data_IF_596025961148
#
_entry.id   IF_596025961148
#
_cell.length_a   1.000
_cell.length_b   1.000
_cell.length_c   1.000
_cell.angle_alpha   90.00
_cell.angle_beta   90.00
_cell.angle_gamma   90.00
#
_symmetry.space_group_name_H-M   'P 1'
#
loop_
_entity.id
_entity.type
_entity.pdbx_description
1 polymer ?
#
# COMPACT_ATOMS: atom_id res chain seq x y z
N UNK A 1 2.23 -0.94 24.26
CA UNK A 1 0.97 0.34 23.31
C UNK A 1 0.51 0.23 22.19
N UNK A 2 1.99 -0.33 21.46
CA UNK A 2 2.08 -0.86 19.81
C UNK A 2 1.71 -1.73 19.72
N UNK A 3 1.45 -2.85 20.65
CA UNK A 3 1.36 -4.41 20.45
C UNK A 3 0.06 -4.97 20.25
N UNK A 4 -0.88 -4.61 19.41
CA UNK A 4 -2.17 -5.00 18.56
C UNK A 4 -1.58 -5.21 17.37
N UNK A 5 -1.77 -6.25 16.90
CA UNK A 5 -2.01 -6.92 15.35
C UNK A 5 -2.07 -6.11 14.74
N UNK A 6 -1.46 -5.67 13.62
CA UNK A 6 -1.65 -5.05 12.38
C UNK A 6 -3.20 -5.32 11.82
N UNK A 7 -3.63 -6.56 11.47
CA UNK A 7 -5.14 -6.93 11.20
C UNK A 7 -5.97 -6.34 11.88
N UNK A 8 -5.97 -5.59 12.74
CA UNK A 8 -7.03 -4.65 13.87
C UNK A 8 -6.89 -3.64 13.11
N UNK A 9 -6.04 -2.78 11.86
CA UNK A 9 -6.15 -1.48 11.91
C UNK A 9 -5.68 -1.17 10.69
N UNK A 10 -5.68 -2.75 9.52
CA UNK A 10 -4.87 -2.16 8.16
C UNK A 10 -6.21 -1.70 7.58
N UNK A 11 -6.13 -1.34 6.30
CA UNK A 11 -7.56 -1.13 5.89
C UNK A 11 -7.58 -2.89 4.05
N UNK A 12 -9.04 -2.74 4.71
CA UNK A 12 -9.08 -4.09 3.64
C UNK A 12 -9.49 -4.07 2.24
N UNK A 13 -10.13 -3.39 2.28
CA UNK A 13 -10.82 -2.67 0.89
C UNK A 13 -9.48 -1.96 -0.09
N UNK A 14 -8.74 -3.09 -1.13
CA UNK A 14 -7.28 -2.47 -1.40
C UNK A 14 -7.74 -2.50 -2.37
N UNK A 15 -7.29 -1.59 -3.85
CA UNK A 15 -7.13 -1.63 -4.80
C UNK A 15 -5.68 -2.06 -5.72
N UNK A 16 -6.15 -3.26 -5.89
CA UNK A 16 -5.14 -4.31 -6.95
C UNK A 16 -4.67 -3.80 -8.30
N UNK A 17 -3.43 -4.45 -9.08
CA UNK A 17 -3.15 -5.08 -9.89
C UNK A 17 -3.04 -6.06 -10.69
N UNK A 18 -3.43 -6.67 -11.79
CA UNK A 18 -2.83 -7.93 -12.05
C UNK A 18 -1.09 -7.86 -12.85
N UNK A 19 -0.49 -8.82 -13.02
CA UNK A 19 0.58 -8.65 -13.59
C UNK A 19 0.56 -8.41 -15.03
N UNK A 20 -1.01 -9.35 -15.48
CA UNK A 20 -1.26 -8.98 -16.93
C UNK A 20 -1.63 -7.55 -17.24
N UNK A 21 -1.69 -6.70 -16.44
CA UNK A 21 -2.79 -5.59 -17.27
C UNK A 21 -1.81 -4.47 -17.46
N UNK A 22 -1.77 -3.50 -18.41
CA UNK A 22 -0.75 -2.61 -19.16
C UNK A 22 -0.89 -1.32 -18.58
N UNK A 23 0.61 -1.01 -18.39
CA UNK A 23 0.82 0.17 -17.27
C UNK A 23 -0.09 1.53 -17.61
N UNK A 24 -0.49 1.60 -19.15
CA UNK A 24 -1.13 2.61 -18.96
C UNK A 24 -2.64 2.29 -18.86
N UNK A 25 -3.59 1.22 -18.56
CA UNK A 25 -4.09 0.95 -17.76
C UNK A 25 -4.01 1.45 -16.36
N UNK A 26 -3.34 0.81 -15.49
CA UNK A 26 -2.85 1.16 -14.11
C UNK A 26 -2.12 2.90 -13.64
N UNK A 27 -1.58 3.12 -14.99
CA UNK A 27 -1.66 4.53 -14.42
C UNK A 27 -2.71 5.55 -15.14
N UNK A 28 -3.73 5.15 -15.45
CA UNK A 28 -4.98 5.52 -15.66
C UNK A 28 -5.95 5.85 -14.46
N UNK A 29 -6.09 4.52 -13.99
CA UNK A 29 -6.52 4.11 -12.30
C UNK A 29 -6.17 4.87 -11.40
N UNK A 30 -4.51 4.94 -11.39
CA UNK A 30 -3.96 5.62 -10.49
C UNK A 30 -4.50 7.08 -10.42
N UNK A 31 -4.45 7.64 -11.82
CA UNK A 31 -4.89 9.45 -11.76
C UNK A 31 -6.38 9.33 -11.61
N UNK A 32 -6.96 8.40 -11.96
CA UNK A 32 -8.19 8.80 -11.34
C UNK A 32 -8.73 8.91 -9.68
N UNK A 33 -8.19 7.72 -9.00
CA UNK A 33 -8.45 6.91 -7.76
C UNK A 33 -7.31 7.70 -7.02
N UNK A 34 -6.65 8.65 -7.39
CA UNK A 34 -5.42 9.42 -6.55
C UNK A 34 -4.74 8.38 -5.75
N UNK A 35 -4.48 7.34 -6.35
CA UNK A 35 -3.44 6.56 -5.68
C UNK A 35 -1.71 6.77 -6.12
N UNK A 36 -0.94 6.06 -5.35
CA UNK A 36 0.33 6.22 -6.11
C UNK A 36 1.00 4.90 -5.98
N UNK A 37 0.52 3.95 -5.22
CA UNK A 37 1.03 2.52 -5.14
C UNK A 37 -0.34 1.41 -5.13
N UNK A 38 0.05 0.55 -6.00
CA UNK A 38 -0.70 -1.11 -5.47
C UNK A 38 -0.03 -2.04 -5.60
N UNK A 39 -0.64 -2.87 -4.72
CA UNK A 39 -0.12 -4.29 -4.92
C UNK A 39 -0.74 -4.87 -5.55
N UNK A 40 0.42 -5.74 -6.50
CA UNK A 40 -0.41 -6.87 -7.49
C UNK A 40 -0.39 -8.23 -7.12
N UNK A 41 -1.52 -8.59 -7.60
CA UNK A 41 -1.82 -9.86 -6.68
C UNK A 41 -1.88 -10.95 -8.16
N UNK A 42 -2.14 -12.21 -8.13
CA UNK A 42 -2.36 -13.11 -9.47
C UNK A 42 -3.77 -13.21 -8.96
N UNK A 43 -4.02 -14.32 -10.24
CA UNK A 43 -5.48 -14.58 -9.81
C UNK A 43 -5.89 -15.28 -9.28
N UNK A 44 -5.63 -16.01 -8.06
CA UNK A 44 -5.64 -16.83 -6.76
C UNK A 44 -5.34 -15.55 -5.68
N UNK A 45 -5.31 -14.48 -5.84
CA UNK A 45 -4.78 -13.50 -4.70
C UNK A 45 -3.64 -13.18 -4.04
N UNK A 46 -2.71 -14.15 -4.18
CA UNK A 46 -1.72 -13.89 -3.98
C UNK A 46 -0.94 -12.39 -4.26
N UNK A 47 0.13 -12.26 -3.52
CA UNK A 47 0.57 -10.87 -3.55
C UNK A 47 2.35 -11.29 -4.22
N UNK A 48 2.38 -10.86 -5.62
CA UNK A 48 3.30 -10.90 -6.21
C UNK A 48 4.58 -10.12 -6.40
N UNK A 49 3.96 -8.36 -6.41
CA UNK A 49 4.97 -7.14 -6.79
C UNK A 49 4.01 -6.39 -6.06
N UNK A 50 4.90 -4.97 -5.56
CA UNK A 50 3.80 -3.76 -5.87
C UNK A 50 4.25 -2.72 -7.01
N UNK A 51 3.75 -2.03 -7.59
CA UNK A 51 3.99 -1.04 -8.49
C UNK A 51 3.47 0.04 -7.70
N UNK A 52 4.40 1.16 -8.43
CA UNK A 52 4.06 2.35 -7.79
C UNK A 52 4.39 3.47 -9.51
N UNK A 53 3.67 4.81 -8.52
CA UNK A 53 3.89 5.92 -9.67
C UNK A 53 4.84 6.45 -10.05
N UNK A 54 6.44 5.99 -9.15
CA UNK A 54 7.63 6.34 -9.51
C UNK A 54 8.28 5.54 -10.67
N UNK A 55 7.94 3.87 -10.09
CA UNK A 55 8.12 3.18 -11.02
C UNK A 55 8.41 3.21 -12.31
N UNK A 56 7.00 3.67 -12.75
CA UNK A 56 6.14 3.88 -14.10
C UNK A 56 6.80 5.01 -14.58
N UNK A 57 7.14 6.03 -13.80
CA UNK A 57 7.76 6.87 -14.19
C UNK A 57 9.07 6.96 -14.90
N UNK A 58 9.83 6.15 -14.12
CA UNK A 58 10.67 5.84 -14.33
C UNK A 58 11.20 5.04 -15.76
N UNK A 59 10.26 3.99 -16.08
CA UNK A 59 9.95 3.10 -16.88
C UNK A 59 9.62 3.77 -18.07
N UNK A 60 8.88 4.74 -18.01
CA UNK A 60 8.59 6.10 -19.56
C UNK A 60 9.78 6.90 -19.62
N UNK A 61 10.76 7.03 -18.85
CA UNK A 61 11.89 7.38 -19.34
C UNK A 61 13.07 6.98 -20.00
N UNK A 62 12.52 5.43 -20.44
CA UNK A 62 13.87 4.34 -20.57
C UNK A 62 13.15 3.81 -21.90
N UNK A 63 11.56 3.82 -21.91
CA UNK A 63 11.22 2.63 -22.69
C UNK A 63 9.85 3.88 -23.32
N UNK A 64 9.94 3.65 -24.86
CA UNK A 64 9.40 4.29 -25.29
C UNK A 64 7.71 4.03 -25.57
N UNK A 65 7.76 2.60 -25.44
CA UNK A 65 6.34 2.40 -25.58
C UNK A 65 6.16 1.85 -23.66
N UNK A 66 6.45 2.28 -23.10
CA UNK A 66 5.85 2.35 -21.83
C UNK A 66 4.48 1.91 -21.02
N UNK A 67 3.36 2.51 -22.07
CA UNK A 67 2.23 2.64 -21.08
C UNK A 67 1.49 0.96 -21.99
N UNK A 68 2.75 0.29 -23.10
CA UNK A 68 2.28 -0.80 -23.34
C UNK A 68 2.74 -1.80 -22.74
N UNK A 69 3.63 -1.70 -21.77
CA UNK A 69 4.18 -2.58 -21.12
C UNK A 69 3.47 -3.39 -19.75
N UNK A 70 3.42 -4.44 -19.68
CA UNK A 70 2.88 -4.97 -18.64
C UNK A 70 3.07 -4.49 -17.19
N UNK A 71 2.34 -4.85 -15.95
CA UNK A 71 2.55 -4.45 -15.02
C UNK A 71 3.96 -5.00 -14.38
N UNK A 72 3.83 -6.70 -14.50
CA UNK A 72 4.59 -7.30 -14.05
C UNK A 72 6.11 -7.08 -14.60
N UNK A 73 6.16 -6.37 -15.61
CA UNK A 73 7.51 -6.48 -16.09
C UNK A 73 7.90 -5.14 -15.41
N UNK A 74 7.58 -4.33 -15.26
CA UNK A 74 7.34 -3.01 -14.54
C UNK A 74 7.60 -2.85 -12.46
N UNK A 75 6.64 -3.90 -12.70
CA UNK A 75 6.58 -3.87 -10.99
C UNK A 75 7.97 -4.56 -10.06
N UNK A 76 7.55 -3.96 -8.62
CA UNK A 76 9.31 -4.24 -7.69
C UNK A 76 8.54 -5.53 -7.54
N UNK A 77 9.55 -6.92 -7.54
CA UNK A 77 9.28 -7.89 -6.59
C UNK A 77 9.73 -8.28 -5.33
N UNK A 78 10.46 -7.46 -4.64
CA UNK A 78 11.01 -7.24 -3.53
C UNK A 78 10.48 -6.35 -2.71
N UNK A 79 9.10 -7.12 -2.10
CA UNK A 79 8.29 -6.19 -1.69
C UNK A 79 8.42 -6.41 0.05
N UNK A 80 8.54 -5.56 0.98
CA UNK A 80 8.28 -5.50 2.52
C UNK A 80 6.69 -5.75 2.41
N UNK A 81 6.15 -6.78 3.27
CA UNK A 81 5.45 -7.08 3.88
C UNK A 81 5.07 -7.36 5.22
N UNK A 82 3.92 -7.45 5.83
CA UNK A 82 3.94 -8.02 7.35
C UNK A 82 3.04 -8.85 7.24
N UNK A 83 2.69 -9.76 8.16
CA UNK A 83 1.65 -11.02 8.38
C UNK A 83 0.73 -10.24 9.49
N UNK A 84 -0.73 -11.02 9.35
CA UNK A 84 -1.61 -9.93 9.98
C UNK A 84 -1.52 -10.04 11.36
N UNK A 85 -1.01 -11.28 12.03
CA UNK A 85 -0.24 -10.96 13.72
C UNK A 85 0.58 -10.27 13.95
N UNK A 86 1.40 -9.35 13.34
CA UNK A 86 2.70 -8.47 13.41
C UNK A 86 2.30 -7.25 14.07
N UNK A 87 2.77 -6.20 15.08
CA UNK A 87 2.32 -5.44 15.63
C UNK A 87 2.74 -4.20 14.99
N UNK A 88 1.42 -3.43 15.60
CA UNK A 88 1.66 -2.25 14.44
C UNK A 88 2.96 -1.79 15.10
N UNK A 89 3.40 -1.58 16.18
CA UNK A 89 4.77 -0.46 16.27
C UNK A 89 6.19 -1.07 14.81
N UNK A 90 5.87 -2.70 14.85
CA UNK A 90 6.71 -2.86 14.02
C UNK A 90 6.29 -2.06 12.55
N UNK A 91 5.25 -1.65 11.91
CA UNK A 91 4.80 -0.91 10.84
C UNK A 91 5.07 0.39 10.99
N UNK A 92 4.99 0.71 12.31
CA UNK A 92 5.56 2.12 12.24
C UNK A 92 7.11 2.77 12.57
N UNK A 93 7.82 1.49 12.70
CA UNK A 93 9.02 1.68 12.68
C UNK A 93 9.47 1.23 11.30
N UNK A 94 8.53 0.65 10.17
CA UNK A 94 8.99 0.50 9.06
C UNK A 94 8.99 1.95 8.41
N UNK A 95 7.84 2.33 8.69
CA UNK A 95 7.24 3.70 8.16
C UNK A 95 8.30 4.93 8.86
N UNK A 96 9.19 5.01 9.49
CA UNK A 96 9.86 5.96 9.45
C UNK A 96 11.15 5.93 8.59
N UNK A 97 11.23 4.90 7.80
CA UNK A 97 11.93 5.00 6.31
C UNK A 97 11.29 5.28 5.63
N UNK A 98 11.35 6.55 5.04
CA UNK A 98 10.40 7.26 3.74
C UNK A 98 10.01 6.38 3.08
N UNK A 99 10.77 5.22 2.43
CA UNK A 99 10.60 4.62 1.31
C UNK A 99 9.45 3.89 0.98
N UNK A 100 9.12 3.91 2.35
CA UNK A 100 7.51 2.90 2.78
C UNK A 100 6.53 3.70 2.87
N UNK A 101 5.16 3.92 1.97
CA UNK A 101 4.08 4.38 2.01
C UNK A 101 2.98 3.21 2.40
N UNK A 102 3.13 2.58 1.79
CA UNK A 102 2.03 1.31 2.07
C UNK A 102 2.66 -0.05 2.29
N UNK A 103 2.77 -0.59 3.38
CA UNK A 103 2.95 -2.23 3.10
C UNK A 103 1.89 -2.88 3.02
N UNK A 104 2.17 -4.32 2.42
CA UNK A 104 0.94 -5.19 2.57
C UNK A 104 1.09 -6.02 3.28
N UNK A 105 -0.22 -6.45 3.14
CA UNK A 105 -0.23 -7.25 4.89
C UNK A 105 -0.76 -9.02 4.39
N UNK A 106 0.05 -9.77 4.14
CA UNK A 106 -0.27 -11.17 3.59
C UNK A 106 -0.31 -11.96 4.46
N UNK A 107 -1.27 -13.53 4.14
CA UNK A 107 -0.90 -14.70 5.24
C UNK A 107 0.06 -15.63 5.08
N UNK A 108 -0.20 -16.18 5.37
CA UNK A 108 1.17 -18.01 5.14
C UNK A 108 0.45 -18.62 4.01
N UNK A 109 -0.65 -18.16 3.32
CA UNK A 109 -0.28 -18.82 2.15
C UNK A 109 -0.05 -17.69 1.20
N UNK A 110 0.73 -16.37 1.19
CA UNK A 110 0.58 -15.28 0.40
C UNK A 110 -0.37 -14.63 -0.03
N UNK A 111 -1.08 -15.02 0.79
CA UNK A 111 -2.71 -14.15 -0.29
C UNK A 111 -2.35 -12.45 0.83
N UNK A 112 -3.08 -11.58 0.06
CA UNK A 112 -2.94 -10.27 0.20
C UNK A 112 -4.32 -10.39 1.30
N UNK A 113 -4.09 -9.77 2.31
CA UNK A 113 -5.58 -9.50 3.27
C UNK A 113 -5.81 -8.10 3.61
N UNK A 114 -4.87 -6.91 3.47
CA UNK A 114 -4.75 -5.91 3.36
C UNK A 114 -3.54 -5.29 3.40
N UNK A 115 -3.87 -3.84 3.36
CA UNK A 115 -2.48 -3.27 3.12
C UNK A 115 -2.48 -2.33 4.85
N UNK A 116 -1.52 -1.90 5.40
CA UNK A 116 -1.32 -0.65 6.02
C UNK A 116 -0.53 0.50 5.82
N UNK A 117 -1.00 1.65 6.27
CA UNK A 117 -0.05 2.66 5.84
C UNK A 117 0.32 3.62 6.83
N UNK A 118 1.21 4.59 6.62
CA UNK A 118 1.25 5.48 7.77
C UNK A 118 0.50 6.01 8.15
N UNK A 119 -1.00 6.59 7.84
CA UNK A 119 -1.97 7.09 8.01
C UNK A 119 -2.85 6.11 9.01
N UNK A 120 -3.00 5.08 8.45
CA UNK A 120 -4.05 3.98 9.31
C UNK A 120 -3.27 3.95 11.34
N UNK A 121 -1.47 4.03 10.82
CA UNK A 121 -0.95 3.92 12.18
C UNK A 121 -1.16 5.42 13.12
N UNK A 122 -1.06 6.63 12.53
CA UNK A 122 -1.37 7.97 13.20
C UNK A 122 -2.72 7.73 13.98
N UNK A 123 -3.47 7.49 12.71
CA UNK A 123 -5.26 7.09 13.10
C UNK A 123 -5.34 6.35 14.30
N UNK A 124 -4.46 5.25 14.37
CA UNK A 124 -4.62 4.81 15.36
C UNK A 124 -4.40 5.00 16.70
N UNK A 125 -3.05 5.87 16.78
CA UNK A 125 -2.30 6.36 17.02
C UNK A 125 -2.77 7.43 18.56
N UNK A 126 -3.74 8.26 17.53
CA UNK A 126 -4.64 9.25 17.76
C UNK A 126 -5.84 8.72 18.84
N UNK A 127 -6.40 7.85 18.35
CA UNK A 127 -7.84 7.18 19.09
C UNK A 127 -7.16 6.60 20.34
N UNK A 128 -6.00 6.23 20.17
CA UNK A 128 -5.70 5.59 21.64
C UNK A 128 -5.37 6.78 22.69
N UNK A 129 -4.96 8.10 22.25
CA UNK A 129 -4.77 8.95 22.89
C UNK A 129 -5.68 9.76 23.27
N UNK A 130 -6.67 9.88 22.30
CA UNK A 130 -8.15 11.24 22.30
C UNK A 130 -8.92 9.98 22.35
N UNK A 131 -10.10 9.88 22.86
CA UNK A 131 -11.42 9.10 22.79
C UNK A 131 -12.32 10.03 21.64
N UNK A 132 -12.43 11.19 21.88
CA UNK A 132 -13.04 12.00 20.86
C UNK A 132 -12.09 12.81 19.80
N UNK A 133 -12.44 12.98 18.62
CA UNK A 133 -11.47 13.91 17.74
C UNK A 133 -11.60 15.19 18.40
N UNK A 134 -10.39 15.76 18.56
CA UNK A 134 -10.14 16.73 19.17
C UNK A 134 -10.30 18.56 18.48
N UNK A 135 -9.94 17.81 17.06
CA UNK A 135 -9.47 18.80 16.33
C UNK A 135 -10.40 19.49 15.27
N UNK A 136 -10.64 19.25 14.19
CA UNK A 136 -11.26 19.87 13.32
C UNK A 136 -12.66 20.95 13.95
N UNK A 137 -13.14 20.82 14.93
CA UNK A 137 -14.02 21.48 15.52
C UNK A 137 -13.20 22.87 15.63
N UNK A 138 -12.17 22.83 16.43
CA UNK A 138 -11.73 23.89 16.59
C UNK A 138 -10.56 24.64 15.75
N UNK A 139 -10.44 23.94 14.72
CA UNK A 139 -9.28 24.39 13.84
C UNK A 139 -10.14 25.07 12.74
N UNK A 140 -11.25 24.82 12.33
CA UNK A 140 -12.39 25.08 11.14
C UNK A 140 -12.65 26.04 11.42
N UNK A 141 -12.75 27.24 11.00
CA UNK A 141 -13.24 28.61 10.74
C UNK A 141 -14.07 28.85 9.88
#
# INVERSE_FOLDING_TARGET
MMNEAVRTIMTTEVVTAYPEQTVGEIAELMLRDQLQQLPVVDHEGRLVGLITSYDMWRDCRVNPDSESRLVGEVMNTRVIKLAPKDKVGTAAELFMDRRFKTIPVVNLNGKLKGVITAFDVIRYTLRKEYKEPILFRDVIL
#
